data_IF_125041659404
#
_entry.id   IF_125041659404
#
_cell.length_a   1.000
_cell.length_b   1.000
_cell.length_c   1.000
_cell.angle_alpha   90.00
_cell.angle_beta   90.00
_cell.angle_gamma   90.00
#
_symmetry.space_group_name_H-M   'P 1'
#
loop_
_entity.id
_entity.type
_entity.pdbx_description
1 polymer ?
#
# COMPACT_ATOMS: atom_id res chain seq x y z
N UNK A 1 -4.11 -7.09 -9.91
CA UNK A 1 -4.77 -7.54 -8.24
C UNK A 1 -3.76 -8.85 -7.62
N UNK A 2 -3.36 -9.36 -6.64
CA UNK A 2 -2.46 -10.30 -6.09
C UNK A 2 -2.96 -10.78 -4.67
N UNK A 3 -4.01 -10.43 -4.76
CA UNK A 3 -4.87 -11.04 -2.99
C UNK A 3 -4.62 -12.37 -3.55
N UNK A 4 -4.75 -12.90 -1.68
CA UNK A 4 -4.71 -14.51 -1.56
C UNK A 4 -3.33 -15.16 -2.17
N UNK A 5 -2.26 -14.62 -1.62
CA UNK A 5 -1.13 -14.74 -2.55
C UNK A 5 0.17 -15.03 -1.41
N UNK A 6 -0.06 -14.64 -0.14
CA UNK A 6 0.58 -15.32 1.09
C UNK A 6 2.16 -14.17 0.88
N UNK A 7 1.67 -13.13 -0.05
CA UNK A 7 2.36 -11.89 0.62
C UNK A 7 2.58 -11.35 1.48
N UNK A 8 4.03 -11.30 2.46
CA UNK A 8 4.41 -10.71 3.57
C UNK A 8 5.21 -9.46 3.40
N UNK A 9 5.68 -8.98 4.11
CA UNK A 9 6.58 -7.65 4.34
C UNK A 9 7.57 -7.36 3.41
N UNK A 10 8.62 -8.47 3.04
CA UNK A 10 9.53 -8.08 1.86
C UNK A 10 8.73 -8.73 0.47
N UNK A 11 7.42 -8.85 0.04
CA UNK A 11 6.79 -9.02 -1.09
C UNK A 11 6.03 -7.34 -1.32
N UNK A 12 6.04 -6.79 0.14
CA UNK A 12 5.24 -5.78 0.00
C UNK A 12 6.01 -4.35 -0.04
N UNK A 13 7.40 -4.67 0.40
CA UNK A 13 8.51 -3.98 -0.23
C UNK A 13 9.04 -4.08 -1.43
N UNK A 14 8.84 -5.15 -2.47
CA UNK A 14 9.00 -5.03 -3.90
C UNK A 14 8.21 -4.67 -4.99
N UNK A 15 6.77 -4.42 -4.41
CA UNK A 15 5.51 -3.75 -4.47
C UNK A 15 5.49 -2.12 -4.99
N UNK A 16 5.98 -1.81 -3.49
CA UNK A 16 6.22 -0.50 -2.88
C UNK A 16 7.32 0.21 -4.34
N UNK A 17 8.36 -0.40 -4.61
CA UNK A 17 9.54 0.19 -5.02
C UNK A 17 9.05 0.51 -6.56
N UNK A 18 8.11 -1.18 -6.72
CA UNK A 18 7.21 -0.86 -7.89
C UNK A 18 6.70 0.51 -8.55
N UNK A 19 5.72 0.52 -7.48
CA UNK A 19 4.77 1.64 -7.18
C UNK A 19 5.63 3.11 -7.26
N UNK A 20 6.60 3.31 -7.17
CA UNK A 20 7.20 4.28 -6.75
C UNK A 20 7.65 4.76 -8.28
N UNK A 21 7.95 3.52 -9.36
CA UNK A 21 8.26 4.23 -10.39
C UNK A 21 6.81 3.84 -11.80
N UNK A 22 5.87 3.41 -10.96
CA UNK A 22 4.87 2.98 -11.83
C UNK A 22 3.57 4.13 -11.85
N UNK A 23 3.59 4.75 -12.54
CA UNK A 23 2.77 6.21 -13.19
C UNK A 23 1.41 6.23 -13.79
N UNK A 24 0.57 4.48 -13.89
CA UNK A 24 -0.26 4.20 -14.87
C UNK A 24 -1.22 2.74 -14.14
N UNK A 25 -0.78 2.43 -12.89
CA UNK A 25 -1.44 1.73 -12.29
C UNK A 25 -2.47 2.71 -11.50
N UNK A 26 -3.50 2.05 -11.50
CA UNK A 26 -4.84 3.06 -11.12
C UNK A 26 -5.41 2.41 -9.51
N UNK A 27 -5.81 0.46 -9.72
CA UNK A 27 -6.05 -0.22 -8.15
C UNK A 27 -5.09 -1.08 -8.21
N UNK A 28 -4.83 -1.22 -6.97
CA UNK A 28 -3.97 -2.43 -6.18
C UNK A 28 -4.59 -3.30 -4.92
N UNK A 29 -5.12 -4.70 -5.90
CA UNK A 29 -5.27 -5.41 -4.74
C UNK A 29 -4.49 -5.98 -3.74
N UNK A 30 -4.59 -5.95 -2.55
CA UNK A 30 -3.18 -6.72 -1.58
C UNK A 30 -4.34 -7.48 -0.49
N UNK A 31 -5.38 -7.61 -0.54
CA UNK A 31 -6.63 -8.13 0.98
C UNK A 31 -5.67 -9.41 0.53
N UNK A 32 -6.50 -10.00 2.18
CA UNK A 32 -5.80 -11.75 2.03
C UNK A 32 -4.77 -11.93 1.92
N UNK A 33 -3.33 -11.18 2.41
CA UNK A 33 -2.31 -11.56 2.23
C UNK A 33 -1.63 -11.34 3.55
N UNK A 34 -0.47 -11.91 4.11
CA UNK A 34 0.01 -11.76 5.11
C UNK A 34 1.04 -10.24 5.50
N UNK A 35 0.54 -9.29 5.21
CA UNK A 35 1.60 -7.80 5.56
C UNK A 35 1.07 -7.46 6.80
N UNK A 36 2.25 -6.93 7.46
CA UNK A 36 2.50 -6.89 8.40
C UNK A 36 2.37 -4.93 8.54
N UNK A 37 2.85 -4.24 9.56
CA UNK A 37 3.21 -2.93 10.01
C UNK A 37 4.82 -2.63 8.79
N UNK A 38 5.69 -3.55 9.23
CA UNK A 38 6.47 -3.00 7.88
C UNK A 38 6.52 -3.12 6.91
N UNK A 39 5.43 -4.29 6.41
CA UNK A 39 5.48 -4.04 4.70
C UNK A 39 4.58 -2.96 4.66
N UNK A 40 3.69 -2.89 5.60
CA UNK A 40 2.87 -1.28 5.32
C UNK A 40 3.42 0.00 5.42
N UNK A 41 4.56 -0.28 6.04
CA UNK A 41 5.70 0.72 6.19
C UNK A 41 5.74 1.22 4.57
N UNK A 42 6.20 0.24 4.00
CA UNK A 42 6.68 0.45 2.74
C UNK A 42 5.71 0.80 1.93
N UNK A 43 4.92 0.37 1.58
CA UNK A 43 3.57 0.42 0.90
C UNK A 43 3.20 2.49 1.14
N UNK A 44 3.39 2.56 2.40
CA UNK A 44 3.15 3.94 2.67
C UNK A 44 3.79 4.79 2.20
N UNK A 45 4.99 4.73 2.29
CA UNK A 45 6.46 5.20 1.49
C UNK A 45 6.33 5.70 0.10
N UNK A 46 5.81 4.88 -0.47
CA UNK A 46 5.29 4.29 -1.57
C UNK A 46 4.00 5.65 -2.23
N UNK A 47 2.72 5.27 -1.61
CA UNK A 47 1.67 6.15 -1.88
C UNK A 47 2.23 7.77 -1.54
N UNK A 48 3.08 8.09 -0.61
CA UNK A 48 4.12 9.50 -0.54
C UNK A 48 4.21 10.33 -1.99
N UNK A 49 4.62 9.60 -3.06
CA UNK A 49 4.99 9.84 -3.95
C UNK A 49 4.31 9.42 -5.28
N UNK A 50 3.34 8.06 -4.97
CA UNK A 50 3.04 7.68 -6.14
C UNK A 50 1.97 8.87 -6.53
N UNK A 51 1.20 9.29 -7.87
CA UNK A 51 0.54 9.95 -7.94
C UNK A 51 -0.71 9.14 -8.93
N UNK A 52 -0.57 8.17 -9.52
CA UNK A 52 -1.60 7.38 -10.30
C UNK A 52 -2.60 6.65 -9.45
N UNK A 53 -2.18 5.77 -8.62
CA UNK A 53 -3.07 4.93 -7.89
C UNK A 53 -4.07 5.81 -7.16
N UNK A 54 -5.06 4.77 -7.25
CA UNK A 54 -6.70 6.00 -6.40
C UNK A 54 -7.30 5.01 -5.82
N UNK A 55 -7.17 3.44 -5.88
CA UNK A 55 -7.18 2.26 -4.89
C UNK A 55 -6.23 1.80 -4.29
N UNK A 56 -6.05 0.95 -3.45
CA UNK A 56 -5.11 0.13 -2.79
C UNK A 56 -5.98 -0.49 -1.30
N UNK A 57 -5.95 -1.75 -1.82
CA UNK A 57 -7.46 -2.93 -0.88
C UNK A 57 -6.43 -3.36 0.04
N UNK A 58 -6.36 -3.20 1.26
CA UNK A 58 -5.63 -3.72 2.38
C UNK A 58 -6.12 -4.82 3.35
N UNK A 59 -7.12 -4.95 3.18
CA UNK A 59 -8.42 -5.91 4.59
C UNK A 59 -7.91 -7.26 4.49
N UNK A 60 -7.92 -7.38 5.47
CA UNK A 60 -7.75 -9.00 5.89
C UNK A 60 -5.96 -9.27 5.58
N UNK A 61 -5.34 -8.36 6.11
CA UNK A 61 -3.73 -8.34 6.52
C UNK A 61 -3.60 -8.31 8.18
N UNK A 62 -2.14 -8.57 8.77
CA UNK A 62 -1.67 -8.38 9.89
C UNK A 62 -1.18 -6.92 10.06
N UNK A 63 -2.20 -5.92 9.22
CA UNK A 63 -2.02 -4.29 9.97
C UNK A 63 -2.46 -4.37 11.28
N UNK A 64 -1.38 -3.29 12.23
CA UNK A 64 -1.71 -3.42 13.41
C UNK A 64 -1.69 -1.54 13.44
N UNK A 65 -1.93 -1.12 14.86
CA UNK A 65 -2.30 0.69 14.66
C UNK A 65 -0.95 1.14 14.25
N UNK A 66 0.29 0.80 14.61
CA UNK A 66 1.61 1.62 13.64
C UNK A 66 1.53 1.66 11.76
N UNK A 67 0.78 0.44 11.76
CA UNK A 67 0.35 0.28 10.10
C UNK A 67 -0.11 1.04 9.88
N UNK A 68 -1.43 1.23 10.46
CA UNK A 68 -2.62 2.38 9.85
C UNK A 68 -1.96 3.57 10.44
N UNK A 69 -0.98 3.86 11.43
CA UNK A 69 -0.61 5.06 11.35
C UNK A 69 0.10 5.78 10.32
N UNK A 70 1.04 4.51 9.78
CA UNK A 70 1.77 4.62 8.98
C UNK A 70 1.21 5.27 7.07
N UNK A 71 -0.30 4.44 7.11
CA UNK A 71 -1.25 4.88 5.52
C UNK A 71 -1.59 5.91 5.96
N UNK A 72 -2.53 6.48 7.35
CA UNK A 72 -2.91 8.10 7.51
C UNK A 72 -1.77 9.23 7.24
N UNK A 73 -0.49 8.91 7.75
CA UNK A 73 0.26 10.40 7.19
C UNK A 73 0.53 9.67 5.82
N UNK A 74 0.55 9.05 4.85
CA UNK A 74 0.63 9.06 3.66
C UNK A 74 -0.26 9.18 3.22
N UNK A 75 -1.23 9.11 3.21
CA UNK A 75 -2.46 10.01 3.20
C UNK A 75 -2.79 11.62 2.93
N UNK A 76 -1.96 12.17 4.25
CA UNK A 76 -2.27 13.41 4.23
C UNK A 76 -1.16 14.11 3.23
N UNK A 77 -0.22 13.37 2.72
CA UNK A 77 1.02 13.83 2.17
C UNK A 77 0.43 13.47 0.93
N UNK A 78 0.06 12.78 0.57
CA UNK A 78 -0.54 12.29 -1.14
C UNK A 78 -1.78 13.09 -1.47
N UNK A 79 -1.35 13.77 -2.59
CA UNK A 79 -2.04 14.49 -3.61
C UNK A 79 -2.99 14.18 -4.70
N UNK A 80 -3.18 12.68 -4.68
CA UNK A 80 -4.39 12.00 -5.49
C UNK A 80 -5.63 12.23 -5.11
N UNK A 81 -6.32 13.00 -5.73
CA UNK A 81 -8.11 13.21 -4.92
C UNK A 81 -8.30 11.76 -5.04
N UNK A 82 -9.04 11.56 -3.75
CA UNK A 82 -10.04 10.29 -3.18
C UNK A 82 -9.43 9.31 -3.57
N UNK A 83 -8.15 9.00 -3.01
CA UNK A 83 -7.18 7.57 -2.84
C UNK A 83 -7.50 6.99 -1.52
N UNK A 84 -8.10 5.48 -1.48
CA UNK A 84 -9.38 4.74 -0.45
C UNK A 84 -8.34 3.84 -0.71
N UNK A 85 -8.11 3.24 0.80
CA UNK A 85 -7.62 1.97 1.45
C UNK A 85 -8.73 1.46 1.83
#
# INVERSE_FOLDING_TARGET
SVDNNQIGDSGAQYLAEGLKVNKKLIQLGLYQNQIEDSGTQYLADALKTNQSLKELYLYNNQIGDNGAQNLAEALKINKVSGLLL
#
